data_IF_048868155462
#
_entry.id   IF_048868155462
#
_cell.length_a   1.000
_cell.length_b   1.000
_cell.length_c   1.000
_cell.angle_alpha   90.00
_cell.angle_beta   90.00
_cell.angle_gamma   90.00
#
_symmetry.space_group_name_H-M   'P 1'
#
loop_
_entity.id
_entity.type
_entity.pdbx_description
1 polymer ?
#
# COMPACT_ATOMS: atom_id res chain seq x y z
N UNK A 1 -76.41 -14.18 28.86
CA UNK A 1 -77.14 -13.32 27.72
C UNK A 1 -76.29 -13.10 27.07
N UNK A 2 -76.34 -13.34 25.15
CA UNK A 2 -74.57 -12.47 25.02
C UNK A 2 -75.37 -11.06 24.72
N UNK A 3 -73.62 -11.22 25.27
CA UNK A 3 -73.78 -9.05 25.22
C UNK A 3 -74.34 -8.21 23.90
N UNK A 4 -74.46 -7.19 23.80
CA UNK A 4 -75.09 -6.79 22.60
C UNK A 4 -74.26 -5.70 21.87
N UNK A 5 -73.96 -5.58 20.78
CA UNK A 5 -73.38 -4.39 19.62
C UNK A 5 -73.95 -3.32 19.62
N UNK A 6 -72.65 -1.94 20.19
CA UNK A 6 -73.61 -1.15 19.99
C UNK A 6 -74.53 -0.74 19.02
N UNK A 7 -74.22 -1.04 17.92
CA UNK A 7 -75.47 -0.81 16.55
C UNK A 7 -76.42 -1.64 16.96
N UNK A 8 -76.69 -2.89 17.58
CA UNK A 8 -78.06 -3.34 18.05
C UNK A 8 -78.32 -2.43 19.34
N UNK A 9 -77.75 -1.81 19.97
CA UNK A 9 -78.20 -0.76 21.09
C UNK A 9 -79.02 0.37 20.52
N UNK A 10 -78.17 0.87 19.40
CA UNK A 10 -78.44 2.20 18.65
C UNK A 10 -79.89 2.08 18.11
N UNK A 11 -80.40 1.39 17.26
CA UNK A 11 -81.56 0.88 16.59
C UNK A 11 -82.99 0.73 18.03
N UNK A 12 -82.36 0.27 19.53
CA UNK A 12 -83.13 0.03 20.32
C UNK A 12 -83.79 1.34 21.06
N UNK A 13 -82.75 2.20 21.21
CA UNK A 13 -83.26 3.22 21.45
C UNK A 13 -83.17 4.84 20.92
N UNK A 14 -83.42 4.58 19.20
CA UNK A 14 -83.44 5.66 18.29
C UNK A 14 -85.07 6.28 18.60
N UNK A 15 -86.04 5.97 19.69
CA UNK A 15 -87.36 6.52 19.80
C UNK A 15 -87.11 7.37 20.99
N UNK A 16 -84.98 7.74 21.74
CA UNK A 16 -85.22 8.58 22.69
C UNK A 16 -85.92 7.57 24.02
N UNK A 17 -85.81 6.28 24.36
CA UNK A 17 -85.86 5.10 25.60
C UNK A 17 -84.55 4.97 25.75
N UNK A 18 -84.51 5.40 27.43
CA UNK A 18 -83.16 5.30 27.86
C UNK A 18 -82.98 3.56 27.91
N UNK A 19 -81.32 3.49 28.03
CA UNK A 19 -81.02 2.03 28.06
C UNK A 19 -81.24 1.77 29.83
N UNK A 20 -82.01 0.47 30.01
CA UNK A 20 -82.03 -0.43 31.43
C UNK A 20 -81.36 -1.63 31.53
N UNK A 21 -81.20 -2.03 32.78
CA UNK A 21 -80.76 -3.25 32.92
C UNK A 21 -79.17 -3.52 32.30
N UNK A 22 -79.06 -4.72 31.77
CA UNK A 22 -78.10 -5.17 31.02
C UNK A 22 -77.77 -4.73 29.29
N UNK A 23 -78.96 -3.37 28.96
CA UNK A 23 -78.58 -3.00 27.89
C UNK A 23 -78.04 -1.73 28.49
N UNK A 24 -78.13 -1.06 29.41
CA UNK A 24 -77.50 -0.14 29.91
C UNK A 24 -75.85 -0.53 29.98
N UNK A 25 -75.26 -1.42 30.75
CA UNK A 25 -74.07 -2.11 30.99
C UNK A 25 -72.73 -2.29 29.64
N UNK A 26 -73.96 -3.04 28.22
CA UNK A 26 -73.68 -3.40 27.16
C UNK A 26 -73.14 -1.60 26.27
N UNK A 27 -74.17 -0.80 26.66
CA UNK A 27 -73.93 0.49 26.47
C UNK A 27 -72.32 1.19 27.06
N UNK A 28 -72.21 1.22 28.16
CA UNK A 28 -70.87 1.48 28.93
C UNK A 28 -69.52 0.74 28.46
N UNK A 29 -69.72 -0.46 28.43
CA UNK A 29 -68.40 -1.29 28.06
C UNK A 29 -68.55 -1.44 26.06
N UNK A 30 -69.59 -0.44 25.55
CA UNK A 30 -69.03 -0.16 23.98
C UNK A 30 -68.27 0.83 24.41
N UNK A 31 -67.88 1.78 24.84
CA UNK A 31 -67.23 2.72 24.72
C UNK A 31 -65.66 2.78 25.29
N UNK A 32 -65.00 3.38 24.69
CA UNK A 32 -63.64 3.83 25.46
C UNK A 32 -63.60 4.71 26.18
N UNK A 33 -63.20 4.80 27.26
CA UNK A 33 -63.41 5.82 28.80
C UNK A 33 -62.12 6.10 29.02
N UNK A 34 -61.96 7.71 28.87
CA UNK A 34 -60.82 8.33 28.90
C UNK A 34 -59.76 8.03 30.25
N UNK A 35 -60.55 7.56 31.37
CA UNK A 35 -60.29 7.69 32.99
C UNK A 35 -59.99 6.16 33.05
N UNK A 36 -60.40 5.30 32.40
CA UNK A 36 -59.87 3.46 32.57
C UNK A 36 -59.14 2.97 31.77
N UNK A 37 -59.06 3.61 30.32
CA UNK A 37 -58.64 2.87 29.34
C UNK A 37 -57.48 3.38 28.72
N UNK A 38 -57.09 4.95 29.45
CA UNK A 38 -55.99 5.63 28.96
C UNK A 38 -54.82 5.43 30.50
N UNK A 39 -53.87 5.55 30.00
CA UNK A 39 -52.50 5.84 30.71
C UNK A 39 -52.59 7.25 31.15
N UNK A 40 -51.37 7.52 32.72
CA UNK A 40 -51.32 8.77 33.08
C UNK A 40 -50.87 9.63 32.07
N UNK A 41 -50.60 8.81 30.90
CA UNK A 41 -50.04 10.12 29.62
C UNK A 41 -50.67 10.15 28.80
N UNK A 42 -51.83 9.42 28.68
CA UNK A 42 -52.88 9.34 27.49
C UNK A 42 -52.59 8.86 26.99
N UNK A 43 -52.37 7.32 26.74
CA UNK A 43 -51.81 6.44 25.78
C UNK A 43 -53.45 5.68 26.34
N UNK A 44 -53.88 5.29 25.28
CA UNK A 44 -54.80 3.89 25.03
C UNK A 44 -54.39 2.67 25.19
N UNK A 45 -55.05 2.43 26.48
CA UNK A 45 -53.98 0.97 27.22
C UNK A 45 -55.70 0.04 27.00
N UNK A 46 -55.45 -0.91 26.05
CA UNK A 46 -55.81 -2.26 25.90
C UNK A 46 -55.79 -3.58 26.45
N UNK A 47 -56.07 -3.98 27.29
CA UNK A 47 -55.77 -5.22 28.22
C UNK A 47 -55.66 -6.60 27.54
N UNK A 48 -57.04 -6.49 26.70
CA UNK A 48 -56.98 -7.73 25.56
C UNK A 48 -56.67 -7.39 24.57
N UNK A 49 -55.94 -6.76 24.27
CA UNK A 49 -55.84 -6.60 22.52
C UNK A 49 -56.48 -5.87 21.51
N UNK A 50 -56.15 -5.65 20.45
CA UNK A 50 -57.08 -5.05 19.16
C UNK A 50 -56.77 -5.68 18.05
N UNK A 51 -58.14 -6.10 17.81
CA UNK A 51 -58.64 -7.05 16.60
C UNK A 51 -58.74 -5.64 15.26
N UNK A 52 -57.88 -5.48 14.28
CA UNK A 52 -57.49 -4.53 12.96
C UNK A 52 -58.78 -5.10 12.10
N UNK A 53 -59.82 -4.59 11.05
CA UNK A 53 -60.22 -4.93 9.94
C UNK A 53 -59.11 -4.62 9.16
N UNK A 54 -60.05 -5.22 7.89
CA UNK A 54 -58.87 -5.15 6.74
C UNK A 54 -59.46 -4.06 5.89
N UNK A 55 -60.00 -2.56 6.47
CA UNK A 55 -60.28 -1.61 6.04
C UNK A 55 -59.47 -1.07 4.44
N UNK A 56 -60.51 -0.74 3.02
CA UNK A 56 -59.86 -0.27 2.48
C UNK A 56 -59.72 0.91 2.41
N UNK A 57 -60.09 2.18 3.74
CA UNK A 57 -60.38 3.84 3.79
C UNK A 57 -58.91 4.15 3.68
N UNK A 58 -58.87 4.98 3.10
CA UNK A 58 -57.25 5.23 2.62
C UNK A 58 -57.15 6.95 3.44
N UNK A 59 -56.83 6.27 4.47
CA UNK A 59 -56.86 7.16 6.15
C UNK A 59 -55.58 7.32 6.63
N UNK A 60 -54.36 8.42 6.21
CA UNK A 60 -53.23 8.55 7.04
C UNK A 60 -53.28 8.05 8.33
N UNK A 61 -51.67 7.35 8.59
CA UNK A 61 -51.79 6.63 9.50
C UNK A 61 -52.13 5.41 10.29
N UNK A 62 -53.90 4.89 9.71
CA UNK A 62 -54.68 4.11 9.79
C UNK A 62 -53.30 3.00 10.22
N UNK A 63 -54.04 1.92 10.38
CA UNK A 63 -53.80 0.68 10.95
C UNK A 63 -54.93 -0.11 10.24
N UNK A 64 -53.95 -1.14 9.65
CA UNK A 64 -54.95 -2.33 9.08
C UNK A 64 -54.41 -3.92 9.31
N UNK A 65 -54.98 -5.06 9.21
CA UNK A 65 -54.92 -6.44 9.01
C UNK A 65 -55.20 -6.70 7.45
N UNK A 66 -54.41 -7.10 6.44
CA UNK A 66 -54.79 -7.43 5.27
C UNK A 66 -54.21 -8.35 4.86
N UNK A 67 -54.57 -9.77 4.64
CA UNK A 67 -54.11 -10.93 3.72
C UNK A 67 -52.72 -10.97 4.81
N UNK A 68 -52.76 -11.47 5.99
CA UNK A 68 -52.16 -12.00 7.08
C UNK A 68 -50.77 -10.68 7.28
N UNK A 69 -51.17 -9.77 7.22
CA UNK A 69 -50.14 -8.59 7.16
C UNK A 69 -50.73 -7.79 8.17
N UNK A 70 -49.91 -7.10 9.00
CA UNK A 70 -50.57 -5.56 9.79
C UNK A 70 -49.95 -4.33 8.57
N UNK A 71 -50.61 -3.66 8.20
CA UNK A 71 -50.38 -2.71 7.15
C UNK A 71 -50.89 -1.09 8.03
N UNK A 72 -50.05 -0.12 7.34
CA UNK A 72 -50.19 1.75 8.03
C UNK A 72 -50.35 2.04 6.80
N UNK A 73 -51.08 2.79 6.37
CA UNK A 73 -51.59 3.85 5.58
C UNK A 73 -50.78 5.24 5.51
N UNK A 74 -49.82 5.62 4.40
CA UNK A 74 -49.00 6.39 4.48
C UNK A 74 -49.30 7.73 3.92
N UNK A 75 -50.67 7.59 3.56
CA UNK A 75 -51.30 9.02 2.63
C UNK A 75 -51.23 8.40 1.17
N UNK A 76 -50.52 8.00 0.46
CA UNK A 76 -50.57 7.41 -0.32
C UNK A 76 -50.75 5.49 -0.69
N UNK A 77 -50.57 4.90 -0.11
CA UNK A 77 -50.94 3.53 -0.21
C UNK A 77 -50.50 2.87 1.17
N UNK A 78 -51.32 1.75 1.45
CA UNK A 78 -50.96 0.50 2.54
C UNK A 78 -49.80 0.03 2.39
N UNK A 79 -48.99 0.20 3.32
CA UNK A 79 -47.97 -0.47 3.21
C UNK A 79 -47.73 -1.21 4.71
N UNK A 80 -46.83 -2.47 4.04
CA UNK A 80 -46.44 -4.02 5.12
C UNK A 80 -45.57 -3.33 6.54
N UNK A 81 -46.28 -3.42 7.94
CA UNK A 81 -45.49 -2.96 8.60
C UNK A 81 -44.24 -4.26 8.43
N UNK A 82 -44.44 -5.41 8.54
CA UNK A 82 -43.28 -6.54 8.56
C UNK A 82 -42.61 -7.61 7.46
N UNK A 83 -42.66 -6.26 5.65
CA UNK A 83 -41.79 -6.94 4.74
C UNK A 83 -40.05 -6.82 5.07
N UNK A 84 -39.78 -7.86 4.71
CA UNK A 84 -38.40 -8.34 4.32
C UNK A 84 -37.44 -7.18 3.92
N UNK A 85 -37.72 -6.22 3.60
CA UNK A 85 -37.31 -5.01 2.85
C UNK A 85 -38.26 -4.38 2.37
N UNK A 86 -38.00 -3.35 3.68
CA UNK A 86 -39.01 -2.11 3.11
C UNK A 86 -39.76 -1.74 4.21
N UNK A 87 -40.31 -1.94 5.82
CA UNK A 87 -41.40 -1.89 6.08
C UNK A 87 -42.02 -0.66 6.87
N UNK A 88 -43.11 -0.67 6.96
CA UNK A 88 -43.46 1.06 7.26
C UNK A 88 -43.30 1.42 8.30
N UNK A 89 -42.30 0.86 9.51
CA UNK A 89 -41.38 0.96 10.39
C UNK A 89 -40.10 1.45 10.30
N UNK A 90 -39.30 1.36 9.28
CA UNK A 90 -38.13 1.44 9.36
C UNK A 90 -37.93 3.38 8.97
N UNK A 91 -37.65 3.23 10.49
CA UNK A 91 -36.66 5.10 10.69
C UNK A 91 -35.69 5.38 9.55
N UNK A 92 -35.78 5.38 8.47
CA UNK A 92 -34.56 5.92 7.65
C UNK A 92 -33.95 7.39 8.35
N UNK A 93 -32.82 7.50 8.51
CA UNK A 93 -32.28 8.38 9.26
C UNK A 93 -32.54 10.03 8.44
N UNK A 94 -33.26 10.58 9.70
CA UNK A 94 -33.89 12.15 9.10
C UNK A 94 -32.70 12.93 8.75
N UNK A 95 -31.76 12.55 7.73
CA UNK A 95 -31.23 13.08 6.83
C UNK A 95 -31.30 12.48 5.23
N UNK A 96 -31.44 13.84 4.41
CA UNK A 96 -31.56 13.38 2.88
C UNK A 96 -30.65 12.98 2.50
N UNK A 97 -30.45 11.38 1.96
CA UNK A 97 -29.37 11.38 0.89
C UNK A 97 -28.13 10.20 1.57
N UNK A 98 -28.59 9.65 2.42
CA UNK A 98 -27.27 8.60 2.98
C UNK A 98 -28.87 7.03 4.11
N UNK A 99 -28.89 6.38 2.89
CA UNK A 99 -29.99 5.51 3.58
C UNK A 99 -29.02 4.14 3.57
N UNK A 100 -28.76 3.34 4.92
CA UNK A 100 -28.17 2.15 5.01
C UNK A 100 -29.60 1.19 4.48
N UNK A 101 -29.20 0.76 2.93
CA UNK A 101 -30.50 -0.53 2.47
C UNK A 101 -29.69 -2.04 2.58
N UNK A 102 -30.84 -2.45 3.90
CA UNK A 102 -31.07 -3.64 3.50
C UNK A 102 -31.76 -4.00 2.94
N UNK A 103 -31.34 -5.22 1.53
CA UNK A 103 -32.25 -5.95 1.27
C UNK A 103 -31.76 -7.46 0.88
N UNK A 104 -32.79 -8.36 1.16
CA UNK A 104 -32.44 -10.01 0.59
C UNK A 104 -31.16 -10.58 1.44
N UNK A 105 -30.91 -9.58 2.71
CA UNK A 105 -29.54 -10.48 3.16
C UNK A 105 -28.28 -9.55 2.88
N UNK A 106 -28.44 -8.52 2.03
CA UNK A 106 -27.28 -7.95 1.30
C UNK A 106 -27.28 -6.25 2.37
N UNK A 107 -26.21 -5.69 2.76
CA UNK A 107 -25.94 -4.17 3.28
C UNK A 107 -25.51 -3.22 2.64
N UNK A 108 -25.61 -2.33 2.44
CA UNK A 108 -25.57 -1.03 1.69
C UNK A 108 -25.34 0.04 2.22
N UNK A 109 -24.38 1.08 2.13
CA UNK A 109 -23.65 1.78 3.20
C UNK A 109 -23.38 3.52 2.19
N UNK A 110 -23.81 4.34 1.99
CA UNK A 110 -23.55 4.60 0.90
C UNK A 110 -24.86 5.26 0.42
N UNK A 111 -25.06 5.98 -0.98
CA UNK A 111 -26.10 6.39 -1.66
C UNK A 111 -25.70 5.65 -2.96
N UNK A 112 -26.73 4.65 -3.43
CA UNK A 112 -26.54 3.36 -4.30
C UNK A 112 -27.51 3.93 -5.28
N UNK A 113 -27.51 3.92 -6.88
CA UNK A 113 -28.67 4.36 -7.53
C UNK A 113 -29.51 3.08 -7.89
N UNK A 114 -28.73 1.99 -7.24
CA UNK A 114 -29.15 0.58 -7.40
C UNK A 114 -29.00 0.02 -5.99
N UNK A 115 -29.72 -1.57 -6.35
CA UNK A 115 -29.78 -2.17 -4.67
C UNK A 115 -28.27 -2.76 -4.73
N UNK A 116 -27.45 -3.21 -3.54
CA UNK A 116 -26.03 -3.32 -3.30
C UNK A 116 -25.92 -5.37 -3.57
N UNK A 117 -25.20 -5.01 -4.73
CA UNK A 117 -24.30 -5.99 -5.22
C UNK A 117 -24.12 -7.26 -4.01
N UNK A 118 -22.68 -6.74 -3.51
CA UNK A 118 -22.11 -7.47 -2.27
C UNK A 118 -23.33 -7.53 -1.36
N UNK A 119 -22.75 -8.79 -0.55
CA UNK A 119 -23.20 -8.75 1.19
C UNK A 119 -22.85 -7.79 2.00
N UNK A 120 -21.65 -7.25 1.63
CA UNK A 120 -21.38 -5.88 1.96
C UNK A 120 -21.19 -4.64 1.11
N UNK A 121 -21.49 -3.58 1.07
CA UNK A 121 -20.94 -2.61 -0.08
C UNK A 121 -21.27 -1.38 0.58
N UNK A 122 -20.11 -0.99 0.73
CA UNK A 122 -19.86 0.52 1.06
C UNK A 122 -19.84 1.41 -0.24
N UNK A 123 -20.39 2.12 -0.92
CA UNK A 123 -20.59 3.03 -1.80
C UNK A 123 -19.61 4.41 -1.61
N UNK A 124 -17.97 4.32 -1.60
CA UNK A 124 -17.20 5.57 -1.41
C UNK A 124 -17.36 6.54 -2.65
N UNK A 125 -17.09 7.82 -2.78
CA UNK A 125 -16.40 8.33 -3.49
C UNK A 125 -15.02 8.89 -3.50
N UNK A 126 -14.45 9.85 -4.03
CA UNK A 126 -13.33 10.05 -3.94
C UNK A 126 -13.19 10.63 -2.00
N UNK A 127 -11.62 9.95 -1.77
CA UNK A 127 -11.32 10.48 -0.54
C UNK A 127 -11.20 11.96 0.15
N UNK A 128 -12.02 12.85 0.19
CA UNK A 128 -11.85 14.22 0.17
C UNK A 128 -11.81 14.55 1.96
N UNK A 129 -12.03 13.16 2.80
CA UNK A 129 -11.77 13.48 3.88
C UNK A 129 -12.93 12.18 4.83
N UNK A 130 -12.46 12.32 5.95
CA UNK A 130 -13.31 10.75 7.12
C UNK A 130 -14.29 10.70 6.68
N UNK A 131 -15.01 11.24 5.86
CA UNK A 131 -16.63 10.63 5.60
C UNK A 131 -16.48 9.60 4.47
N UNK A 132 -15.57 9.44 3.79
CA UNK A 132 -15.66 8.96 2.55
C UNK A 132 -14.62 7.27 2.93
N UNK A 133 -14.45 7.22 4.15
CA UNK A 133 -13.55 6.17 4.38
C UNK A 133 -14.04 4.85 5.36
N UNK A 134 -14.21 3.50 5.22
CA UNK A 134 -14.56 2.59 6.31
C UNK A 134 -13.08 2.49 7.07
N UNK A 135 -14.06 1.67 8.22
CA UNK A 135 -12.58 1.83 8.97
C UNK A 135 -12.70 0.56 9.91
N UNK A 136 -11.72 -0.29 9.97
CA UNK A 136 -11.91 -1.85 10.85
C UNK A 136 -10.45 -1.65 11.91
N UNK A 137 -10.59 -0.99 12.94
CA UNK A 137 -9.92 -0.58 14.40
C UNK A 137 -9.30 0.30 13.71
N UNK A 138 -7.72 0.18 13.32
CA UNK A 138 -6.72 1.00 12.55
C UNK A 138 -6.50 1.32 11.43
N UNK A 139 -7.34 0.48 10.52
CA UNK A 139 -6.89 0.04 9.01
C UNK A 139 -8.41 1.11 8.25
N UNK A 140 -7.30 1.74 7.67
CA UNK A 140 -8.44 2.48 6.50
C UNK A 140 -8.71 1.89 5.38
N UNK A 141 -9.68 1.46 4.64
CA UNK A 141 -10.18 1.00 3.23
C UNK A 141 -10.90 2.33 2.50
N UNK A 142 -10.62 2.90 1.65
CA UNK A 142 -11.14 3.83 0.80
C UNK A 142 -10.60 4.35 -0.38
N UNK A 143 -11.09 5.22 -1.10
CA UNK A 143 -10.59 5.06 -2.25
C UNK A 143 -9.16 6.59 -2.52
N UNK A 144 -8.39 6.57 -3.23
CA UNK A 144 -7.57 7.80 -3.14
C UNK A 144 -8.15 9.18 -3.61
N UNK A 145 -7.52 10.42 -3.01
CA UNK A 145 -8.18 11.80 -2.63
C UNK A 145 -7.80 12.70 -4.14
N UNK A 146 -8.92 13.63 -4.81
CA UNK A 146 -8.89 14.09 -5.87
C UNK A 146 -9.00 13.17 -7.57
N UNK A 147 -8.86 13.77 -8.20
CA UNK A 147 -8.98 13.36 -9.87
C UNK A 147 -8.58 12.36 -10.20
N UNK A 148 -7.08 12.39 -9.73
CA UNK A 148 -5.92 11.34 -10.18
C UNK A 148 -6.15 9.98 -9.34
N UNK A 149 -6.65 10.21 -8.73
CA UNK A 149 -6.61 8.80 -7.33
C UNK A 149 -8.25 8.06 -6.82
N UNK A 150 -9.45 8.95 -7.28
CA UNK A 150 -10.33 8.80 -6.83
C UNK A 150 -10.88 7.20 -6.73
N UNK A 151 -10.63 6.89 -7.83
CA UNK A 151 -10.35 5.49 -8.31
C UNK A 151 -10.00 4.25 -7.72
N UNK A 152 -8.99 4.91 -7.58
CA UNK A 152 -8.04 3.89 -6.67
C UNK A 152 -8.28 3.10 -5.20
N UNK A 153 -8.01 2.02 -4.95
CA UNK A 153 -8.50 1.13 -3.98
C UNK A 153 -7.38 1.45 -2.67
N UNK A 154 -7.52 1.82 -1.75
CA UNK A 154 -6.24 2.36 -0.95
C UNK A 154 -6.85 1.75 0.52
N UNK A 155 -5.34 1.27 0.58
CA UNK A 155 -5.47 0.66 2.92
C UNK A 155 -4.31 1.32 3.44
N UNK A 156 -4.70 2.28 4.31
CA UNK A 156 -3.78 2.69 5.20
C UNK A 156 -3.94 2.78 6.23
N UNK A 157 -3.49 3.31 7.13
CA UNK A 157 -3.58 3.04 9.30
C UNK A 157 -4.32 4.90 9.30
N UNK A 158 -5.52 4.81 10.14
CA UNK A 158 -6.17 5.81 10.01
C UNK A 158 -5.70 7.72 10.01
N UNK A 159 -4.40 7.20 11.08
CA UNK A 159 -3.66 8.45 11.29
C UNK A 159 -2.84 9.26 10.32
N UNK A 160 -2.33 8.21 9.40
CA UNK A 160 -1.63 8.37 7.94
C UNK A 160 -2.49 8.90 6.87
N UNK A 161 -3.95 8.30 6.71
CA UNK A 161 -4.69 8.94 5.76
C UNK A 161 -5.57 10.08 6.21
N UNK A 162 -5.45 10.49 7.18
CA UNK A 162 -5.94 12.01 7.62
C UNK A 162 -5.07 12.89 7.38
N UNK A 163 -3.55 12.73 6.91
CA UNK A 163 -2.64 13.76 6.49
C UNK A 163 -2.84 13.60 5.14
N UNK A 164 -2.31 12.60 4.71
CA UNK A 164 -2.51 12.48 3.08
C UNK A 164 -2.75 11.16 2.44
N UNK A 165 -3.89 10.59 2.16
CA UNK A 165 -4.22 9.36 2.19
C UNK A 165 -3.28 9.01 0.59
N UNK A 166 -3.00 9.95 -0.37
CA UNK A 166 -2.69 9.86 -1.83
C UNK A 166 -0.83 9.36 -1.46
N UNK A 167 0.05 9.65 -0.09
CA UNK A 167 1.23 9.74 -0.39
C UNK A 167 1.33 8.57 1.27
N UNK A 168 0.14 8.35 1.84
CA UNK A 168 0.17 8.18 3.45
C UNK A 168 -0.37 6.78 3.25
N UNK A 169 0.22 5.77 2.63
CA UNK A 169 -0.64 4.69 1.84
C UNK A 169 -0.29 3.43 2.74
N UNK A 170 -0.97 1.94 2.72
CA UNK A 170 0.30 0.74 2.69
C UNK A 170 0.07 0.34 1.87
N UNK A 171 -1.23 0.04 0.80
CA UNK A 171 -1.75 -0.35 -0.62
C UNK A 171 -2.49 0.17 -0.87
N UNK A 172 -1.85 0.32 -2.13
CA UNK A 172 -2.75 1.22 -3.16
C UNK A 172 -3.11 0.07 -4.48
N UNK A 173 -4.17 -0.25 -5.04
CA UNK A 173 -4.29 -0.53 -6.74
C UNK A 173 -5.23 0.19 -7.29
N UNK A 174 -4.49 0.90 -8.45
CA UNK A 174 -4.81 2.26 -9.32
C UNK A 174 -6.19 1.32 -10.45
N UNK A 175 -6.76 1.61 -11.20
CA UNK A 175 -7.69 1.02 -12.27
C UNK A 175 -7.54 0.51 -13.22
N UNK A 176 -6.07 0.74 -13.56
CA UNK A 176 -5.11 0.23 -14.30
C UNK A 176 -4.63 -1.03 -13.76
N UNK A 177 -4.80 -1.44 -12.49
CA UNK A 177 -4.50 -2.88 -12.27
C UNK A 177 -3.13 -2.55 -11.63
N UNK A 178 -2.28 -1.25 -11.63
CA UNK A 178 -0.89 -0.82 -11.25
C UNK A 178 -0.85 -0.95 -9.44
N UNK A 179 -0.01 -1.89 -9.10
CA UNK A 179 -0.08 -1.99 -7.70
C UNK A 179 0.99 -1.21 -6.73
N UNK A 180 0.93 -0.43 -5.85
CA UNK A 180 1.93 0.14 -5.01
C UNK A 180 1.68 -0.22 -3.73
N UNK A 181 3.52 -0.92 -3.23
CA UNK A 181 3.51 -1.11 -1.71
C UNK A 181 4.18 0.53 -1.34
N UNK A 182 3.73 1.03 -0.13
CA UNK A 182 4.07 2.20 -0.15
C UNK A 182 4.57 2.14 1.76
N UNK A 183 5.45 3.44 2.00
CA UNK A 183 5.11 3.46 3.64
C UNK A 183 5.45 5.59 3.51
N UNK A 184 4.96 6.38 4.32
CA UNK A 184 5.24 7.80 4.00
C UNK A 184 7.04 8.08 4.08
N UNK A 185 7.08 9.18 3.38
CA UNK A 185 8.95 9.32 2.94
C UNK A 185 9.47 9.66 4.48
N UNK A 186 10.70 8.79 4.51
CA UNK A 186 11.13 8.60 5.80
C UNK A 186 10.75 7.78 6.49
N UNK A 187 10.12 6.93 6.25
CA UNK A 187 9.31 5.47 6.95
C UNK A 187 10.03 4.13 6.00
N UNK A 188 10.03 3.23 6.91
CA UNK A 188 10.79 1.83 6.14
C UNK A 188 9.97 1.14 5.80
N UNK A 189 10.08 0.48 4.20
CA UNK A 189 9.30 -0.40 3.92
C UNK A 189 9.67 -1.75 4.00
N UNK A 190 9.46 -3.11 4.60
CA UNK A 190 10.71 -3.79 4.70
C UNK A 190 9.46 -5.65 4.45
N UNK A 191 10.52 -6.39 3.60
CA UNK A 191 9.74 -7.73 3.61
C UNK A 191 10.97 -8.28 4.90
N UNK A 192 9.62 -9.34 5.55
CA UNK A 192 10.10 -9.91 7.10
C UNK A 192 10.09 -11.27 7.01
N UNK A 193 11.06 -12.28 6.96
CA UNK A 193 10.62 -13.50 7.52
C UNK A 193 10.66 -13.78 9.23
N UNK A 194 9.73 -14.66 9.67
CA UNK A 194 9.47 -14.60 11.17
C UNK A 194 9.10 -13.67 11.59
N UNK A 195 8.69 -12.73 11.15
CA UNK A 195 8.12 -11.34 11.84
C UNK A 195 9.10 -10.53 11.92
N UNK A 196 10.54 -10.95 12.34
CA UNK A 196 11.74 -10.10 12.90
C UNK A 196 12.83 -10.17 11.40
N UNK A 197 13.01 -11.21 10.96
CA UNK A 197 14.34 -10.41 10.03
C UNK A 197 13.72 -10.20 8.97
N UNK A 198 14.34 -8.68 8.59
CA UNK A 198 14.45 -8.49 7.14
C UNK A 198 15.12 -9.16 5.86
N UNK A 199 14.61 -9.55 5.10
CA UNK A 199 15.30 -10.09 3.59
C UNK A 199 15.46 -9.00 2.59
N UNK A 200 14.43 -8.22 2.50
CA UNK A 200 14.49 -6.97 1.84
C UNK A 200 13.95 -5.83 2.42
N UNK A 201 14.48 -4.48 2.53
CA UNK A 201 14.27 -3.14 2.52
C UNK A 201 14.20 -1.93 1.60
N UNK A 202 13.56 -1.46 1.87
CA UNK A 202 13.77 0.74 1.21
C UNK A 202 14.22 1.03 2.60
N UNK A 203 15.58 1.65 2.24
CA UNK A 203 15.90 2.72 3.69
C UNK A 203 14.65 3.86 3.41
N UNK A 204 14.95 4.55 4.94
CA UNK A 204 14.57 5.81 4.54
C UNK A 204 14.93 6.84 4.03
N UNK A 205 16.19 6.48 3.05
CA UNK A 205 16.44 7.43 2.11
C UNK A 205 16.30 6.93 1.09
N UNK A 206 15.27 5.98 0.70
CA UNK A 206 15.00 5.12 -0.45
C UNK A 206 16.10 4.02 -1.67
N UNK A 207 16.82 3.78 -0.26
CA UNK A 207 17.60 2.50 -0.87
C UNK A 207 17.29 1.30 -0.91
N UNK A 208 17.47 0.63 -1.80
CA UNK A 208 17.12 -0.86 -1.83
C UNK A 208 18.37 -1.42 -1.16
N UNK A 209 17.81 -2.48 -0.68
CA UNK A 209 18.95 -3.36 0.65
C UNK A 209 18.44 -4.57 0.87
N UNK A 210 19.39 -5.43 0.46
CA UNK A 210 19.03 -7.06 0.70
C UNK A 210 19.87 -7.70 1.82
N UNK A 211 19.17 -8.16 3.05
CA UNK A 211 19.40 -8.90 3.63
C UNK A 211 19.62 -7.51 5.32
N UNK A 212 19.01 -6.41 4.87
CA UNK A 212 18.38 -5.30 5.84
C UNK A 212 17.92 -4.33 5.49
N UNK A 213 17.83 -3.21 5.86
CA UNK A 213 16.55 -2.27 5.37
C UNK A 213 17.39 -0.84 6.33
N UNK A 214 18.66 -0.59 6.92
CA UNK A 214 19.76 0.34 7.09
C UNK A 214 20.89 0.63 5.90
N UNK A 215 21.53 1.48 5.63
CA UNK A 215 22.29 1.71 4.94
C UNK A 215 23.55 1.02 5.52
N UNK A 216 24.39 0.59 4.60
CA UNK A 216 25.47 -0.11 4.67
C UNK A 216 26.42 1.01 5.59
N UNK A 217 27.26 0.92 6.32
CA UNK A 217 28.28 1.39 6.13
C UNK A 217 29.46 1.38 5.65
N UNK A 218 29.53 2.69 5.41
CA UNK A 218 30.64 2.59 4.35
C UNK A 218 30.60 2.04 2.69
N UNK A 219 28.83 2.36 2.23
CA UNK A 219 27.85 2.63 1.27
C UNK A 219 28.55 4.04 0.43
N UNK A 220 28.85 4.26 -0.43
CA UNK A 220 28.73 5.60 -1.56
C UNK A 220 27.88 6.18 -1.21
N UNK A 221 27.35 7.51 -1.97
CA UNK A 221 26.41 8.32 -1.83
C UNK A 221 26.23 7.25 -3.16
N UNK A 222 24.82 7.65 -3.01
CA UNK A 222 24.25 7.09 -4.45
C UNK A 222 24.03 5.86 -4.80
N UNK A 223 24.34 4.77 -3.93
CA UNK A 223 24.44 3.48 -3.82
C UNK A 223 22.57 2.98 -3.45
N UNK A 224 22.03 2.96 -4.70
CA UNK A 224 20.60 2.50 -4.52
C UNK A 224 20.20 1.29 -4.43
N UNK A 225 21.37 0.31 -4.79
CA UNK A 225 21.43 -1.20 -4.23
C UNK A 225 22.03 -1.77 -3.58
N UNK A 226 21.91 -1.94 -2.29
CA UNK A 226 22.96 -2.38 -1.72
C UNK A 226 22.54 -4.02 -1.11
N UNK A 227 23.50 -4.70 -1.00
CA UNK A 227 23.74 -5.90 -0.48
C UNK A 227 24.20 -6.33 1.00
N UNK A 228 23.84 -6.36 1.97
CA UNK A 228 24.39 -6.93 3.50
C UNK A 228 24.56 -8.48 3.15
N UNK A 229 25.72 -8.81 3.00
CA UNK A 229 26.82 -10.11 2.68
C UNK A 229 27.05 -10.49 0.84
N UNK A 230 26.91 -11.75 0.68
CA UNK A 230 27.28 -12.00 -1.05
C UNK A 230 26.22 -12.29 -2.02
N UNK A 231 26.72 -11.72 -3.07
CA UNK A 231 25.79 -11.77 -4.19
C UNK A 231 26.14 -13.20 -4.98
N UNK A 232 25.21 -13.90 -5.66
CA UNK A 232 25.56 -14.77 -6.53
C UNK A 232 24.67 -14.81 -7.82
N UNK A 233 25.37 -14.50 -8.89
CA UNK A 233 24.94 -14.15 -10.38
C UNK A 233 25.54 -15.36 -10.70
N UNK A 234 24.59 -16.30 -11.59
CA UNK A 234 24.26 -17.81 -12.03
C UNK A 234 24.03 -17.05 -13.44
N UNK A 235 24.96 -16.35 -14.25
CA UNK A 235 24.54 -15.87 -15.38
C UNK A 235 25.75 -16.28 -16.60
N UNK A 236 26.50 -17.07 -16.59
CA UNK A 236 28.04 -17.03 -17.18
C UNK A 236 28.63 -16.12 -17.17
N UNK A 237 28.38 -15.01 -16.40
CA UNK A 237 29.70 -13.98 -16.50
C UNK A 237 30.01 -13.30 -14.95
N UNK A 238 30.90 -13.31 -14.38
CA UNK A 238 31.60 -12.81 -13.52
C UNK A 238 31.50 -11.14 -13.14
N UNK A 239 31.30 -10.56 -14.43
CA UNK A 239 31.28 -8.82 -14.63
C UNK A 239 29.81 -8.39 -14.38
N UNK A 240 29.44 -7.05 -14.32
CA UNK A 240 28.37 -6.02 -14.57
C UNK A 240 28.46 -5.97 -15.82
N UNK A 241 27.85 -6.11 -16.22
CA UNK A 241 27.62 -5.46 -18.11
C UNK A 241 27.45 -3.49 -17.70
N UNK A 242 27.88 -2.85 -18.60
CA UNK A 242 27.51 -1.40 -18.19
C UNK A 242 27.27 -0.82 -19.80
N UNK A 243 26.53 0.46 -19.95
CA UNK A 243 25.95 0.81 -21.35
C UNK A 243 27.69 1.36 -21.77
N UNK A 244 28.18 1.26 -22.93
CA UNK A 244 29.64 1.60 -23.42
C UNK A 244 29.47 2.03 -25.39
N UNK A 245 28.78 2.41 -25.69
CA UNK A 245 28.27 2.57 -26.99
C UNK A 245 29.05 4.25 -27.39
N UNK A 246 29.91 4.50 -28.04
CA UNK A 246 30.54 6.02 -28.80
C UNK A 246 29.26 6.84 -28.44
N UNK A 247 28.49 6.74 -28.84
CA UNK A 247 26.90 7.63 -28.46
C UNK A 247 26.75 8.11 -27.54
N UNK A 248 27.39 7.56 -26.27
CA UNK A 248 26.88 7.76 -25.27
C UNK A 248 27.77 8.09 -23.92
N UNK A 249 28.89 8.47 -25.17
CA UNK A 249 30.34 8.75 -24.38
C UNK A 249 30.68 10.07 -24.88
N UNK A 250 31.02 11.37 -24.12
CA UNK A 250 31.62 12.55 -24.46
C UNK A 250 33.06 12.53 -23.96
N UNK A 251 34.19 13.93 -24.37
CA UNK A 251 35.61 13.71 -24.20
C UNK A 251 36.18 12.56 -24.15
N UNK A 252 36.12 11.47 -24.94
CA UNK A 252 37.12 10.37 -25.34
C UNK A 252 38.10 10.38 -25.41
N UNK A 253 39.26 10.13 -24.57
CA UNK A 253 40.62 10.82 -24.55
C UNK A 253 41.12 9.28 -24.39
N UNK A 254 42.71 9.08 -24.87
CA UNK A 254 43.15 7.83 -24.54
C UNK A 254 43.63 7.74 -23.28
N UNK A 255 43.81 6.42 -22.76
CA UNK A 255 44.50 5.76 -21.03
C UNK A 255 45.74 5.67 -21.32
N UNK A 256 46.57 6.97 -21.01
CA UNK A 256 47.93 7.07 -20.98
C UNK A 256 48.47 5.88 -19.65
N UNK A 257 47.48 5.28 -18.68
CA UNK A 257 48.35 4.50 -17.37
C UNK A 257 48.05 3.16 -18.50
N UNK A 258 49.56 2.62 -18.07
CA UNK A 258 50.28 1.56 -18.27
C UNK A 258 51.43 0.75 -17.36
N UNK A 259 52.29 0.78 -18.13
CA UNK A 259 53.03 -0.96 -17.60
C UNK A 259 53.82 -0.33 -16.27
N UNK A 260 54.11 1.08 -16.52
CA UNK A 260 54.98 1.85 -15.50
C UNK A 260 54.12 1.78 -14.69
N UNK A 261 52.82 2.40 -14.33
CA UNK A 261 51.76 2.54 -12.99
C UNK A 261 51.53 1.30 -12.59
N UNK A 262 51.28 0.19 -13.33
CA UNK A 262 51.06 -1.33 -13.01
C UNK A 262 51.90 -1.88 -12.16
N UNK A 263 53.36 -1.90 -12.40
CA UNK A 263 54.72 -1.98 -11.75
C UNK A 263 54.70 -1.74 -10.47
N UNK A 264 53.97 -0.38 -10.42
CA UNK A 264 53.81 0.26 -8.54
C UNK A 264 52.82 -0.24 -7.90
N UNK A 265 52.08 -0.79 -8.54
CA UNK A 265 50.82 -1.63 -7.87
C UNK A 265 51.22 -2.87 -6.96
N UNK A 266 50.85 -2.73 -5.25
CA UNK A 266 50.93 -3.67 -4.81
C UNK A 266 49.59 -4.73 -4.38
N UNK A 267 49.71 -5.85 -4.54
CA UNK A 267 48.76 -6.84 -4.53
C UNK A 267 49.18 -7.30 -3.07
N UNK A 268 48.31 -7.38 -1.82
CA UNK A 268 48.10 -7.89 -0.66
C UNK A 268 47.12 -8.47 -0.21
N UNK A 269 47.81 -9.80 0.97
CA UNK A 269 47.02 -10.35 1.53
C UNK A 269 46.16 -10.15 2.97
N UNK A 270 45.02 -9.48 3.06
CA UNK A 270 44.92 -9.28 4.25
C UNK A 270 43.83 -9.93 5.03
N UNK A 271 42.85 -9.18 6.01
CA UNK A 271 42.33 -9.64 7.11
C UNK A 271 41.18 -8.26 7.36
N UNK A 272 39.87 -8.34 7.26
CA UNK A 272 39.06 -7.59 8.04
C UNK A 272 39.25 -7.52 9.29
N UNK A 273 38.69 -6.63 9.98
CA UNK A 273 38.95 -6.08 10.98
C UNK A 273 37.59 -5.57 11.77
N UNK A 274 36.27 -5.57 11.54
CA UNK A 274 35.50 -5.60 11.57
C UNK A 274 35.30 -3.94 11.08
N UNK A 275 35.48 -2.97 11.23
CA UNK A 275 35.31 -1.57 11.03
C UNK A 275 34.61 -1.23 10.03
N UNK A 276 34.07 -0.72 9.65
CA UNK A 276 32.78 0.23 8.67
C UNK A 276 32.05 -0.67 8.29
N UNK A 277 31.30 -1.49 8.89
CA UNK A 277 30.31 -2.91 8.50
C UNK A 277 31.11 -4.10 7.77
N UNK A 278 32.51 -4.23 7.80
CA UNK A 278 32.91 -5.47 6.95
C UNK A 278 32.86 -6.32 8.18
N UNK A 279 33.43 -7.98 7.73
CA UNK A 279 33.24 -9.00 8.56
C UNK A 279 34.54 -9.31 9.02
N UNK A 280 34.34 -8.81 9.85
CA UNK A 280 35.81 -9.45 11.08
C UNK A 280 36.46 -11.02 10.80
N UNK A 281 38.03 -11.09 10.42
CA UNK A 281 38.51 -12.48 10.66
C UNK A 281 38.37 -12.71 9.07
N UNK A 282 37.39 -12.29 8.18
CA UNK A 282 37.29 -12.17 6.68
C UNK A 282 38.81 -12.25 5.90
N UNK A 283 39.33 -13.09 5.55
CA UNK A 283 40.35 -13.24 4.42
C UNK A 283 39.91 -12.51 2.86
N UNK A 284 40.97 -11.95 2.75
CA UNK A 284 41.02 -11.27 0.95
C UNK A 284 42.23 -10.98 0.48
N UNK A 285 42.21 -10.80 -1.07
CA UNK A 285 43.05 -10.42 -1.87
C UNK A 285 43.12 -9.15 -2.36
N UNK A 286 43.52 -7.93 -2.61
CA UNK A 286 43.52 -7.08 -2.97
C UNK A 286 44.67 -5.82 -2.97
N UNK A 287 44.14 -4.76 -3.12
CA UNK A 287 45.00 -3.28 -2.47
C UNK A 287 45.13 -2.54 -1.53
N UNK A 288 46.16 -1.88 -1.15
CA UNK A 288 45.42 -0.97 -0.23
C UNK A 288 45.17 0.12 -0.91
N UNK A 289 43.78 0.87 -0.63
CA UNK A 289 43.21 1.79 -0.95
C UNK A 289 43.98 3.42 -1.27
N UNK A 290 44.74 3.76 -0.30
CA UNK A 290 45.50 4.91 0.10
C UNK A 290 47.04 4.96 -1.18
N UNK A 291 47.38 3.32 -1.49
CA UNK A 291 48.82 2.90 -1.51
C UNK A 291 48.08 3.28 -3.76
N UNK A 292 47.24 3.10 -3.80
CA UNK A 292 46.23 2.82 -5.45
C UNK A 292 45.77 4.08 -5.73
N UNK A 293 45.63 4.70 -4.58
CA UNK A 293 45.19 6.26 -4.89
C UNK A 293 46.14 7.17 -5.18
N UNK A 294 47.48 6.93 -4.96
CA UNK A 294 48.49 7.29 -5.16
C UNK A 294 48.82 7.25 -6.59
N UNK A 295 48.52 6.06 -7.53
CA UNK A 295 49.19 5.91 -8.69
C UNK A 295 47.83 5.86 -9.43
N UNK A 296 46.97 5.25 -9.25
CA UNK A 296 45.52 5.29 -9.93
C UNK A 296 44.70 6.55 -9.12
N UNK A 297 44.28 7.61 -9.39
CA UNK A 297 43.57 8.25 -8.16
C UNK A 297 42.18 7.99 -8.31
N UNK A 298 41.62 8.07 -9.75
CA UNK A 298 40.39 7.61 -10.52
C UNK A 298 39.78 6.26 -9.69
N UNK A 299 40.30 5.39 -9.69
CA UNK A 299 40.01 3.62 -8.74
C UNK A 299 39.72 4.19 -7.32
N UNK A 300 39.72 5.27 -6.74
CA UNK A 300 39.26 5.59 -5.55
C UNK A 300 38.44 6.54 -5.35
N UNK A 301 37.03 6.28 -4.75
CA UNK A 301 36.15 7.56 -3.42
C UNK A 301 36.68 7.18 -2.19
N UNK A 302 36.71 8.65 -1.64
CA UNK A 302 36.46 8.82 -0.17
C UNK A 302 35.51 9.05 -0.06
N UNK A 303 34.74 8.29 1.12
CA UNK A 303 33.91 8.46 2.41
C UNK A 303 33.89 8.55 3.38
N UNK A 304 33.10 9.62 3.99
CA UNK A 304 33.05 9.57 5.80
C UNK A 304 32.50 8.51 6.17
N UNK A 305 32.71 7.79 7.17
CA UNK A 305 31.96 6.91 8.24
C UNK A 305 30.95 7.73 9.08
N UNK A 306 29.83 7.39 9.64
CA UNK A 306 29.26 8.09 10.58
C UNK A 306 29.43 7.83 11.88
N UNK A 307 29.40 6.64 12.03
CA UNK A 307 30.02 6.14 13.12
C UNK A 307 31.05 5.81 13.94
N UNK A 308 31.98 5.92 12.98
CA UNK A 308 33.47 5.59 13.10
C UNK A 308 33.95 7.35 12.13
N UNK A 309 34.75 7.56 13.64
CA UNK A 309 35.50 9.50 13.09
C UNK A 309 36.65 9.29 12.62
N UNK A 310 37.43 8.02 13.16
CA UNK A 310 38.70 7.96 11.97
C UNK A 310 38.62 7.77 10.87
N UNK A 311 37.20 7.05 10.32
CA UNK A 311 37.35 6.73 8.77
C UNK A 311 36.82 8.26 8.23
N UNK A 312 36.88 8.92 8.33
CA UNK A 312 36.14 10.09 7.72
C UNK A 312 36.78 10.37 6.09
N UNK A 313 37.97 9.30 6.00
CA UNK A 313 38.53 9.55 4.35
C UNK A 313 38.61 8.58 4.00
N UNK A 314 37.91 7.15 4.29
CA UNK A 314 37.55 5.81 4.01
C UNK A 314 37.51 5.78 2.71
N UNK A 315 38.94 5.37 1.81
CA UNK A 315 38.88 4.69 0.56
C UNK A 315 38.17 3.52 0.25
N UNK A 316 36.93 3.67 -0.66
CA UNK A 316 36.36 2.54 -1.63
C UNK A 316 37.11 2.46 -2.99
N UNK A 317 37.22 0.89 -3.14
CA UNK A 317 37.90 0.87 -4.30
C UNK A 317 37.27 0.51 -5.15
N UNK A 318 37.44 0.99 -7.03
CA UNK A 318 36.65 0.46 -7.80
C UNK A 318 38.04 -0.17 -8.89
N UNK A 319 38.16 -1.42 -9.07
CA UNK A 319 38.85 -2.19 -10.03
C UNK A 319 38.79 -1.96 -11.50
N UNK A 320 38.14 -1.50 -11.77
CA UNK A 320 37.16 -1.35 -13.65
C UNK A 320 38.61 -0.55 -13.71
N UNK A 321 39.53 0.05 -13.88
CA UNK A 321 40.41 0.84 -14.65
C UNK A 321 41.51 0.19 -14.82
N UNK A 322 41.75 -1.05 -13.41
CA UNK A 322 43.03 -1.65 -13.89
C UNK A 322 42.61 -2.70 -14.91
N UNK A 323 41.41 -3.24 -15.14
CA UNK A 323 41.77 -3.76 -15.88
C UNK A 323 42.31 -3.32 -17.86
N UNK A 324 42.03 -2.18 -17.73
CA UNK A 324 42.23 -1.29 -19.01
C UNK A 324 44.15 -1.29 -19.18
N UNK A 325 44.38 -0.49 -17.70
CA UNK A 325 45.77 -0.35 -17.33
C UNK A 325 46.30 -1.56 -17.71
N UNK A 326 46.13 -2.46 -16.93
CA UNK A 326 46.46 -3.80 -17.88
C UNK A 326 46.92 -4.12 -18.87
N UNK A 327 45.54 -4.06 -19.96
CA UNK A 327 45.72 -4.05 -21.41
C UNK A 327 46.99 -3.27 -21.51
N UNK A 328 46.99 -1.96 -21.56
CA UNK A 328 47.92 -1.02 -22.33
C UNK A 328 49.51 -1.56 -21.88
N UNK A 329 49.81 -2.15 -20.24
CA UNK A 329 50.76 -2.52 -19.90
C UNK A 329 51.21 -3.50 -20.55
N UNK A 330 50.67 -4.44 -21.12
CA UNK A 330 50.79 -6.07 -22.03
C UNK A 330 50.70 -5.41 -23.40
N UNK A 331 50.77 -4.39 -23.90
CA UNK A 331 51.10 -3.78 -25.29
C UNK A 331 51.98 -3.26 -25.41
N UNK A 332 52.58 -2.38 -24.24
CA UNK A 332 53.57 -1.69 -23.87
C UNK A 332 54.82 -3.09 -23.72
N UNK A 333 54.62 -3.83 -23.15
CA UNK A 333 55.64 -4.89 -23.34
C UNK A 333 55.78 -5.83 -24.08
N UNK A 334 54.61 -5.92 -24.97
CA UNK A 334 55.19 -6.77 -26.53
C UNK A 334 55.89 -5.82 -27.36
N UNK A 335 55.27 -4.60 -27.31
CA UNK A 335 56.39 -3.82 -27.83
C UNK A 335 57.89 -3.97 -27.55
N UNK A 336 58.43 -3.43 -26.12
CA UNK A 336 59.55 -4.07 -25.53
C UNK A 336 60.06 -4.99 -26.33
N UNK A 337 59.46 -6.07 -25.75
CA UNK A 337 59.66 -7.55 -26.48
C UNK A 337 60.61 -7.49 -28.40
N UNK A 338 59.69 -6.96 -28.69
CA UNK A 338 59.88 -7.36 -30.25
C UNK A 338 61.51 -6.08 -30.77
N UNK A 339 60.84 -5.02 -30.07
CA UNK A 339 62.16 -4.54 -30.07
C UNK A 339 63.69 -5.02 -29.94
N UNK A 340 63.35 -5.40 -28.45
CA UNK A 340 64.69 -6.68 -27.80
C UNK A 340 64.83 -7.45 -28.99
N UNK A 341 63.75 -8.42 -29.73
CA UNK A 341 64.20 -9.39 -30.49
C UNK A 341 64.96 -8.84 -32.26
N UNK A 342 64.38 -7.62 -32.38
CA UNK A 342 65.18 -6.86 -33.54
C UNK A 342 66.25 -6.64 -33.15
N UNK A 343 66.38 -6.08 -32.25
CA UNK A 343 68.05 -5.57 -31.75
C UNK A 343 69.09 -7.08 -31.37
N UNK A 344 68.82 -8.04 -31.45
CA UNK A 344 69.11 -8.82 -30.78
C UNK A 344 69.37 -9.55 -32.54
N UNK A 345 68.33 -9.93 -33.13
CA UNK A 345 68.82 -10.15 -34.66
C UNK A 345 69.73 -9.91 -35.51
N UNK A 346 69.46 -7.89 -35.17
CA UNK A 346 70.57 -7.59 -36.06
C UNK A 346 72.43 -7.39 -35.24
N UNK A 347 72.00 -8.06 -33.87
CA UNK A 347 73.37 -8.42 -33.02
C UNK A 347 74.08 -9.47 -33.79
N UNK A 348 73.29 -10.70 -33.95
CA UNK A 348 73.69 -11.73 -34.86
C UNK A 348 74.11 -12.04 -35.80
N UNK A 349 73.63 -11.16 -36.73
CA UNK A 349 73.90 -10.97 -38.17
C UNK A 349 75.28 -11.33 -38.26
N UNK A 350 75.87 -12.81 -39.05
CA UNK A 350 77.55 -12.59 -39.05
C UNK A 350 77.87 -11.18 -39.95
N UNK A 351 78.85 -10.37 -39.81
CA UNK A 351 79.64 -9.96 -40.42
C UNK A 351 80.05 -10.40 -41.47
N UNK A 352 79.53 -10.52 -42.62
CA UNK A 352 79.88 -10.76 -44.36
C UNK A 352 81.29 -10.22 -43.99
N UNK A 353 82.63 -10.67 -44.34
CA UNK A 353 84.18 -10.98 -44.57
C UNK A 353 83.87 -9.86 -45.63
N UNK A 354 84.03 -8.71 -46.11
CA UNK A 354 84.80 -7.97 -47.32
C UNK A 354 86.46 -7.93 -46.36
N UNK A 355 87.49 -8.86 -47.01
CA UNK A 355 87.89 -9.14 -47.24
C UNK A 355 88.79 -7.94 -48.53
N UNK A 356 89.78 -7.01 -48.20
CA UNK A 356 90.33 -6.39 -49.36
C UNK A 356 91.49 -6.91 -49.97
N UNK A 357 91.29 -7.10 -50.98
CA UNK A 357 92.15 -7.60 -52.26
C UNK A 357 93.13 -6.64 -52.24
N UNK A 358 94.36 -6.91 -52.12
CA UNK A 358 95.86 -6.01 -52.12
C UNK A 358 96.25 -6.33 -53.28
N UNK A 359 96.63 -5.30 -54.34
CA UNK A 359 97.52 -5.25 -55.12
C UNK A 359 97.27 -5.88 -56.42
#
# INVERSE_FOLDING_TARGET
MSEKTRDSLKSKFSDGERPSGSDFGDLIDSYVSKQNDFDGDGNLQLTRGVRLGDSAATVAGGLRFNSNQLQVFTGGAWTNVSSTGGGGFQTGPTIPGQPAVARDSFVGIGSFPAAPQFKFEVQLAANDGPGNEVRFGNVVCGNGAGLTFQTSAVIAHQQQAAININNNFALRQVSTGELHLNAPTGQLISLRQGGLSVRLGISALGNVIVGGQSELAGAPAGSVLQVFGGAFKNDGTGTWSFTSDARTKDDVQDLDLGLAQLRQVRPVRYRYNGRAGTTAGRAGVGVIGQEIEAIVPETVQRISVADDPDLHDLRVFDPSALTYVLINAVKELAAKVEHLEKALAATTAPASSASPAIA
#
